data_IF_549503856196
#
_entry.id   IF_549503856196
#
_cell.length_a   1.000
_cell.length_b   1.000
_cell.length_c   1.000
_cell.angle_alpha   90.00
_cell.angle_beta   90.00
_cell.angle_gamma   90.00
#
_symmetry.space_group_name_H-M   'P 1'
#
loop_
_entity.id
_entity.type
_entity.pdbx_description
1 polymer ?
#
# COMPACT_ATOMS: atom_id res chain seq x y z
N UNK A 1 -7.60 -10.02 -5.29
CA UNK A 1 -8.18 -8.92 -5.58
C UNK A 1 -7.00 -7.34 -5.85
N UNK A 2 -5.72 -7.84 -5.21
CA UNK A 2 -4.34 -7.35 -5.78
C UNK A 2 -4.41 -7.10 -6.98
N UNK A 3 -4.43 -8.51 -7.79
CA UNK A 3 -4.20 -8.56 -9.05
C UNK A 3 -4.95 -7.64 -9.89
N UNK A 4 -6.24 -7.06 -9.80
CA UNK A 4 -7.05 -6.18 -10.25
C UNK A 4 -6.69 -4.59 -10.28
N UNK A 5 -6.53 -4.82 -8.88
CA UNK A 5 -5.88 -3.18 -8.14
C UNK A 5 -3.99 -2.95 -9.17
N UNK A 6 -3.59 -3.73 -9.25
CA UNK A 6 -1.92 -3.32 -9.51
C UNK A 6 -1.64 -4.11 -10.35
N UNK A 7 -1.45 -3.32 -11.38
CA UNK A 7 -0.49 -4.50 -12.77
C UNK A 7 0.86 -4.98 -11.98
N UNK A 8 1.06 -6.11 -12.65
CA UNK A 8 3.09 -6.23 -12.29
C UNK A 8 3.96 -5.41 -13.05
N UNK A 9 4.45 -5.06 -12.24
CA UNK A 9 5.63 -3.66 -12.10
C UNK A 9 4.90 -2.49 -11.98
N UNK A 10 4.08 -2.26 -11.74
CA UNK A 10 3.22 -0.79 -11.34
C UNK A 10 4.19 -0.04 -10.65
N UNK A 11 4.62 1.05 -10.95
CA UNK A 11 5.16 2.18 -9.94
C UNK A 11 4.13 2.36 -8.63
N UNK A 12 4.68 2.87 -7.39
CA UNK A 12 3.98 3.19 -6.48
C UNK A 12 2.79 4.32 -6.99
N UNK A 13 3.24 5.34 -7.24
CA UNK A 13 1.85 6.08 -7.91
C UNK A 13 0.83 5.98 -8.86
N UNK A 14 1.20 4.66 -9.84
CA UNK A 14 0.12 3.55 -10.48
C UNK A 14 -0.46 3.08 -9.26
N UNK A 15 0.08 2.92 -8.09
CA UNK A 15 -0.70 1.65 -7.25
C UNK A 15 -1.66 2.58 -6.53
N UNK A 16 -1.07 3.89 -5.71
CA UNK A 16 -1.92 5.10 -5.29
C UNK A 16 -2.79 5.81 -6.04
N UNK A 17 -2.63 5.58 -7.19
CA UNK A 17 -4.06 5.94 -8.12
C UNK A 17 -5.13 5.39 -8.51
N UNK A 18 -4.33 3.95 -8.44
CA UNK A 18 -5.28 2.80 -8.12
C UNK A 18 -6.40 2.88 -7.73
N UNK A 19 -5.97 2.88 -5.93
CA UNK A 19 -6.28 2.58 -4.89
C UNK A 19 -7.08 3.54 -4.67
N UNK A 20 -6.74 5.17 -5.18
CA UNK A 20 -7.88 6.58 -4.72
C UNK A 20 -8.97 6.10 -5.58
N UNK A 21 -8.69 5.51 -6.79
CA UNK A 21 -9.74 5.38 -7.71
C UNK A 21 -11.31 4.34 -6.99
N UNK A 22 -9.98 3.25 -6.50
CA UNK A 22 -11.11 2.66 -6.05
C UNK A 22 -11.72 2.83 -4.62
N UNK A 23 -11.25 3.40 -4.09
CA UNK A 23 -12.12 3.78 -2.57
C UNK A 23 -12.55 5.24 -2.89
N UNK A 24 -12.28 6.13 -4.02
CA UNK A 24 -13.17 6.85 -4.35
C UNK A 24 -12.49 8.15 -3.45
N UNK A 25 -12.14 8.33 -3.38
CA UNK A 25 -10.83 9.25 -2.29
C UNK A 25 -9.39 9.51 -3.03
N UNK A 26 -8.78 10.39 -2.80
CA UNK A 26 -7.23 10.72 -3.01
C UNK A 26 -6.89 9.78 -1.86
N UNK A 27 -5.05 9.25 -2.27
CA UNK A 27 -4.86 8.32 -1.20
C UNK A 27 -3.20 8.82 -1.47
N UNK A 28 -2.48 9.34 -0.01
CA UNK A 28 -1.27 10.27 -0.09
C UNK A 28 0.05 9.87 0.63
N UNK A 29 1.04 9.97 0.25
CA UNK A 29 1.77 9.31 1.43
C UNK A 29 3.18 10.19 1.63
N UNK A 30 3.47 10.46 2.95
CA UNK A 30 4.09 11.66 2.92
C UNK A 30 5.21 11.36 4.19
N UNK A 31 6.62 11.71 4.51
CA UNK A 31 7.15 11.19 5.57
C UNK A 31 6.64 12.24 6.19
N UNK A 32 6.37 11.28 7.93
CA UNK A 32 6.52 12.13 8.97
C UNK A 32 7.95 11.62 10.38
N UNK A 33 7.55 12.32 11.43
CA UNK A 33 8.52 11.44 12.74
C UNK A 33 7.25 10.41 13.34
N UNK A 34 7.48 9.65 13.58
CA UNK A 34 6.19 8.46 14.42
C UNK A 34 6.89 8.45 15.76
N UNK A 35 5.80 8.35 16.54
CA UNK A 35 6.52 7.51 18.19
C UNK A 35 7.32 6.21 18.10
N UNK A 36 8.03 6.16 18.52
CA UNK A 36 9.16 4.78 18.62
C UNK A 36 8.29 3.62 18.37
N UNK A 37 9.12 2.86 17.69
CA UNK A 37 7.58 1.75 17.20
C UNK A 37 6.68 1.51 15.84
N UNK A 38 6.51 2.61 15.94
CA UNK A 38 5.97 2.99 14.55
C UNK A 38 6.52 3.09 13.46
N UNK A 39 6.49 2.09 12.54
CA UNK A 39 6.60 2.52 11.36
C UNK A 39 5.89 2.95 9.74
N UNK A 40 4.90 3.14 10.26
CA UNK A 40 3.58 4.10 9.50
C UNK A 40 2.54 3.77 9.76
N UNK A 41 1.41 4.96 9.46
CA UNK A 41 0.31 5.22 10.20
C UNK A 41 -1.23 5.78 8.92
N UNK A 42 -1.60 4.81 9.05
CA UNK A 42 -2.83 5.74 8.02
C UNK A 42 -3.88 6.73 8.40
N UNK A 43 -3.81 8.03 8.33
CA UNK A 43 -5.27 9.16 9.09
C UNK A 43 -5.99 9.37 8.01
N UNK A 44 -7.13 9.11 7.91
CA UNK A 44 -8.23 9.71 7.20
C UNK A 44 -8.51 11.58 7.63
N UNK A 45 -8.39 12.25 6.82
CA UNK A 45 -8.95 13.36 6.48
C UNK A 45 -10.22 14.04 5.70
N UNK A 46 -10.53 15.08 5.80
CA UNK A 46 -11.95 15.60 5.44
C UNK A 46 -11.87 15.20 3.54
N UNK A 47 -10.31 15.36 3.56
CA UNK A 47 -9.73 15.55 1.79
C UNK A 47 -9.24 14.77 1.32
N UNK A 48 -8.21 13.88 1.81
CA UNK A 48 -7.71 12.54 1.84
C UNK A 48 -7.65 11.35 2.74
N UNK A 49 -7.09 10.45 2.30
CA UNK A 49 -6.85 9.27 2.73
C UNK A 49 -4.81 9.41 3.11
N UNK A 50 -4.51 9.85 4.00
CA UNK A 50 -2.57 9.87 4.35
C UNK A 50 -2.22 9.17 4.86
N UNK A 51 -0.89 8.19 4.32
CA UNK A 51 0.18 7.60 4.72
C UNK A 51 1.03 8.12 5.19
N UNK A 52 1.45 7.84 6.57
CA UNK A 52 2.33 8.58 7.30
C UNK A 52 3.43 7.74 7.12
N UNK A 53 4.76 7.95 7.08
CA UNK A 53 5.49 6.55 7.02
C UNK A 53 6.80 7.46 7.33
N UNK A 54 7.55 6.58 8.77
CA UNK A 54 8.85 7.09 9.28
C UNK A 54 10.29 6.20 8.84
N UNK A 55 9.62 4.82 7.89
CA UNK A 55 10.79 3.95 7.59
C UNK A 55 11.81 4.78 6.43
N UNK A 56 13.01 4.86 6.99
CA UNK A 56 13.86 5.26 5.80
C UNK A 56 14.70 4.25 4.51
N UNK A 57 14.37 3.71 5.27
CA UNK A 57 15.14 2.16 4.16
C UNK A 57 13.88 2.17 2.89
N UNK A 58 14.18 2.28 1.58
CA UNK A 58 13.24 1.58 0.82
C UNK A 58 12.32 0.53 0.46
N UNK A 59 13.19 -0.24 0.88
CA UNK A 59 12.90 -1.44 0.76
C UNK A 59 11.62 -1.89 2.14
N UNK A 60 11.77 -1.21 3.09
CA UNK A 60 10.70 -1.20 4.48
C UNK A 60 10.17 0.02 4.15
N UNK A 61 9.98 0.92 3.76
CA UNK A 61 9.07 1.99 3.11
C UNK A 61 8.04 1.30 2.28
N UNK A 62 8.30 0.71 1.31
CA UNK A 62 7.46 0.01 0.65
C UNK A 62 6.57 -1.25 1.23
N UNK A 63 7.27 -1.62 2.14
CA UNK A 63 6.15 -2.50 2.78
C UNK A 63 5.23 -1.70 3.78
N UNK A 64 5.78 -1.03 4.35
CA UNK A 64 4.83 -0.22 5.39
C UNK A 64 3.86 0.72 4.42
N UNK A 65 3.76 0.77 3.24
CA UNK A 65 3.22 1.82 2.59
C UNK A 65 2.35 0.49 1.91
N UNK A 66 2.69 -0.58 2.00
CA UNK A 66 1.45 -1.84 1.19
C UNK A 66 0.86 -2.15 2.26
N UNK A 67 1.20 -2.16 3.43
CA UNK A 67 0.62 -2.50 4.79
C UNK A 67 -0.42 -1.48 4.99
N UNK A 68 -0.49 -0.14 4.86
CA UNK A 68 -1.61 0.79 4.93
C UNK A 68 -1.99 0.72 3.87
N UNK A 69 -1.85 0.84 2.40
CA UNK A 69 -2.69 0.19 1.78
C UNK A 69 -3.67 -0.87 1.60
N UNK A 70 -3.67 -1.74 2.58
CA UNK A 70 -3.97 -3.26 2.90
C UNK A 70 -5.11 -2.34 3.76
N UNK A 71 -5.13 -1.35 4.80
CA UNK A 71 -6.09 -0.91 5.27
C UNK A 71 -7.36 -0.41 4.71
N UNK A 72 -6.59 0.38 3.93
CA UNK A 72 -7.45 1.68 3.22
C UNK A 72 -8.37 0.67 2.16
N UNK A 73 -8.01 -0.51 1.73
CA UNK A 73 -8.95 -1.27 0.32
C UNK A 73 -9.31 -2.15 0.60
N UNK A 74 -8.86 -2.57 2.32
CA UNK A 74 -10.07 -3.41 3.06
C UNK A 74 -11.28 -3.05 4.01
N UNK A 75 -10.72 -1.52 4.50
CA UNK A 75 -11.70 -1.09 5.14
C UNK A 75 -11.30 -1.53 6.48
N UNK A 76 -10.25 -1.85 6.79
CA UNK A 76 -9.95 -1.82 8.07
C UNK A 76 -10.11 -0.43 9.63
N UNK A 77 -11.13 -0.37 10.16
CA UNK A 77 -10.94 0.95 10.38
C UNK A 77 -9.73 1.53 10.91
N UNK A 78 -9.88 3.41 10.86
CA UNK A 78 -9.28 4.15 10.78
C UNK A 78 -8.44 4.10 12.11
N UNK A 79 -7.08 4.15 12.53
CA UNK A 79 -6.57 3.78 13.55
C UNK A 79 -6.21 5.02 14.35
N UNK A 80 -6.99 5.43 14.94
CA UNK A 80 -7.04 6.00 16.25
C UNK A 80 -6.85 5.43 17.59
N UNK A 81 -7.31 4.08 17.61
CA UNK A 81 -7.77 3.13 18.20
C UNK A 81 -6.26 1.74 17.56
N UNK A 82 -5.35 1.33 18.90
CA UNK A 82 -4.37 0.88 18.73
C UNK A 82 -4.94 -0.68 18.28
N UNK A 83 -4.80 -1.94 17.17
CA UNK A 83 -5.18 -2.92 17.23
C UNK A 83 -3.62 -3.92 17.51
N UNK A 84 -4.32 -4.46 17.89
CA UNK A 84 -2.84 -5.54 18.68
C UNK A 84 -2.49 -6.43 17.77
N UNK A 85 -1.13 -6.83 17.55
CA UNK A 85 -0.48 -7.46 16.16
C UNK A 85 -1.32 -9.27 16.00
N UNK A 86 -2.03 -9.70 16.72
CA UNK A 86 -3.03 -10.76 16.60
C UNK A 86 -4.38 -10.24 15.74
N UNK A 87 -4.56 -9.68 15.78
CA UNK A 87 -5.74 -9.29 15.23
C UNK A 87 -5.56 -9.70 13.77
N UNK A 88 -7.22 -10.80 13.24
CA UNK A 88 -7.29 -10.94 11.85
C UNK A 88 -6.97 -9.77 10.78
N UNK A 89 -7.71 -8.68 10.97
CA UNK A 89 -7.07 -7.48 10.18
C UNK A 89 -6.19 -6.75 10.12
N UNK A 90 -5.32 -6.88 11.12
CA UNK A 90 -3.78 -6.64 10.85
C UNK A 90 -3.04 -7.41 9.64
N UNK A 91 -2.81 -9.24 9.93
CA UNK A 91 -2.82 -10.08 8.98
C UNK A 91 -2.95 -10.25 7.79
N UNK A 92 -4.10 -9.69 7.20
CA UNK A 92 -4.95 -9.50 6.03
C UNK A 92 -4.33 -8.23 5.77
N UNK A 93 -3.74 -6.78 6.06
CA UNK A 93 -3.21 -6.20 5.73
C UNK A 93 -1.72 -6.28 5.51
N UNK A 94 -1.02 -7.06 6.20
CA UNK A 94 0.16 -7.29 5.71
C UNK A 94 0.00 -8.54 4.62
N UNK A 95 -1.01 -9.30 4.37
CA UNK A 95 -0.83 -10.26 3.48
C UNK A 95 -0.95 -9.80 2.38
N UNK A 96 -2.12 -8.70 1.82
CA UNK A 96 -2.18 -7.47 1.42
C UNK A 96 -1.14 -7.02 0.53
N UNK A 97 -0.29 -6.12 2.17
CA UNK A 97 0.78 -5.14 1.51
C UNK A 97 1.83 -6.10 1.07
N UNK A 98 3.07 -7.49 1.45
CA UNK A 98 3.55 -8.43 1.01
C UNK A 98 3.38 -8.85 -0.75
N UNK A 99 1.93 -8.99 -0.88
CA UNK A 99 1.27 -9.05 -2.50
C UNK A 99 1.50 -7.99 -3.73
N UNK A 100 1.15 -6.82 -3.10
CA UNK A 100 1.04 -5.55 -3.58
C UNK A 100 2.75 -4.82 -3.97
N UNK A 101 3.48 -5.33 -3.02
CA UNK A 101 4.79 -4.95 -2.98
C UNK A 101 5.80 -6.18 -4.14
N UNK A 102 5.38 -7.15 -3.92
CA UNK A 102 5.98 -8.51 -4.76
C UNK A 102 5.24 -8.18 -6.42
N UNK A 103 3.95 -7.80 -6.55
CA UNK A 103 3.53 -7.37 -7.54
C UNK A 103 4.40 -6.18 -8.32
N UNK A 104 4.46 -5.09 -7.70
CA UNK A 104 5.21 -3.88 -8.19
C UNK A 104 6.67 -4.19 -8.54
N UNK A 105 7.02 -5.89 -7.96
CA UNK A 105 8.63 -5.98 -8.23
C UNK A 105 8.49 -7.28 -9.62
N UNK A 106 7.50 -7.27 -9.75
CA UNK A 106 7.40 -8.50 -11.05
C UNK A 106 7.58 -7.27 -12.10
N UNK A 107 8.27 -8.01 -13.15
CA UNK A 107 8.54 -7.57 -14.46
C UNK A 107 7.29 -7.05 -15.07
N UNK A 108 6.91 -5.87 -15.74
CA UNK A 108 5.85 -5.36 -16.37
C UNK A 108 6.04 -6.36 -17.39
N UNK A 109 4.89 -6.97 -17.91
CA UNK A 109 4.71 -7.83 -18.72
C UNK A 109 4.35 -6.67 -20.03
N UNK A 110 5.58 -6.61 -20.66
CA UNK A 110 5.19 -6.32 -22.52
C UNK A 110 4.94 -7.42 -22.98
N UNK A 111 3.98 -6.95 -23.99
CA UNK A 111 3.87 -7.47 -25.52
C UNK A 111 4.85 -8.80 -25.40
N UNK A 112 4.44 -10.25 -25.67
CA UNK A 112 5.37 -10.95 -26.47
C UNK A 112 6.14 -10.07 -27.41
N UNK A 113 7.28 -9.77 -27.57
CA UNK A 113 7.59 -8.93 -28.96
C UNK A 113 7.97 -10.32 -29.78
N UNK A 114 7.52 -10.51 -30.94
CA UNK A 114 7.71 -10.87 -31.79
C UNK A 114 9.17 -11.16 -32.27
N UNK A 115 10.01 -12.10 -31.59
CA UNK A 115 10.86 -12.48 -32.13
C UNK A 115 10.71 -13.79 -32.86
N UNK A 116 10.32 -13.67 -33.76
CA UNK A 116 10.21 -14.64 -35.46
C UNK A 116 10.52 -13.75 -36.46
N UNK A 117 12.11 -13.78 -36.58
CA UNK A 117 13.00 -13.29 -37.79
C UNK A 117 14.16 -14.08 -37.57
#
# INVERSE_FOLDING_TARGET
MVNRLVPAGASLDEVLSAVAVKVGRPVRVTDAPLEDDTSGVWVRTADADWILVSATSPERRLQVIGHEVGHIVLGHGDRVARSHYDDPLERDAELFGTLLVHRMRMPRLGSASTALR
#
